data_IF_102241751287
#
_entry.id   IF_102241751287
#
_cell.length_a   1.000
_cell.length_b   1.000
_cell.length_c   1.000
_cell.angle_alpha   90.00
_cell.angle_beta   90.00
_cell.angle_gamma   90.00
#
_symmetry.space_group_name_H-M   'P 1'
#
loop_
_entity.id
_entity.type
_entity.pdbx_description
1 polymer ?
#
# COMPACT_ATOMS: atom_id res chain seq x y z
N UNK A 1 5.29 55.50 9.38
CA UNK A 1 5.07 55.16 7.96
C UNK A 1 5.68 53.67 7.87
N UNK A 2 3.84 52.98 6.94
CA UNK A 2 3.73 51.28 7.54
C UNK A 2 4.59 51.06 6.99
N UNK A 3 5.64 50.94 6.10
CA UNK A 3 6.56 50.54 5.32
C UNK A 3 8.00 50.50 5.67
N UNK A 4 8.67 50.12 5.85
CA UNK A 4 10.26 50.14 6.31
C UNK A 4 11.08 49.41 5.41
N UNK A 5 11.84 49.64 5.45
CA UNK A 5 13.10 49.38 4.09
C UNK A 5 14.16 48.09 5.41
N UNK A 6 13.95 47.08 5.10
CA UNK A 6 15.12 45.99 5.62
C UNK A 6 16.92 46.38 5.18
N UNK A 7 17.13 45.61 6.44
CA UNK A 7 18.67 45.37 6.04
C UNK A 7 18.82 44.95 4.58
N UNK A 8 17.92 43.44 4.68
CA UNK A 8 18.29 43.15 3.78
C UNK A 8 17.88 43.55 1.98
N UNK A 9 17.46 44.91 2.21
CA UNK A 9 17.25 45.55 0.63
C UNK A 9 15.66 45.28 0.49
N UNK A 10 14.78 44.26 1.57
CA UNK A 10 13.58 44.31 1.11
C UNK A 10 12.44 45.13 1.86
N UNK A 11 11.48 45.15 2.00
CA UNK A 11 10.53 46.44 2.14
C UNK A 11 9.35 45.49 3.04
N UNK A 12 9.05 45.70 4.17
CA UNK A 12 8.15 45.17 5.31
C UNK A 12 7.24 46.18 5.51
N UNK A 13 5.66 45.72 5.52
CA UNK A 13 4.56 46.28 5.62
C UNK A 13 4.31 45.87 7.38
N UNK A 14 3.93 46.54 8.25
CA UNK A 14 3.38 46.36 9.00
C UNK A 14 1.96 47.79 9.64
N UNK A 15 1.43 46.64 9.92
CA UNK A 15 -0.34 47.87 10.23
C UNK A 15 -0.77 46.84 11.35
N UNK A 16 -1.63 47.25 12.26
CA UNK A 16 -2.51 46.57 12.96
C UNK A 16 -4.33 46.60 12.28
N UNK A 17 -4.91 45.13 12.70
CA UNK A 17 -6.23 45.35 12.35
C UNK A 17 -6.78 46.29 13.33
N UNK A 18 -7.62 46.76 13.15
CA UNK A 18 -9.09 47.51 14.27
C UNK A 18 -9.64 46.46 15.11
N UNK A 19 -9.90 46.97 16.28
CA UNK A 19 -10.23 45.69 17.64
C UNK A 19 -11.68 45.43 17.20
N UNK A 20 -12.70 46.44 16.33
CA UNK A 20 -13.80 45.55 16.08
C UNK A 20 -13.84 44.51 14.61
N UNK A 21 -12.24 44.61 14.21
CA UNK A 21 -12.31 43.96 12.73
C UNK A 21 -11.97 42.25 13.76
N UNK A 22 -10.40 42.52 14.32
CA UNK A 22 -10.22 41.39 15.60
C UNK A 22 -11.00 40.56 16.63
N UNK A 23 -12.11 41.25 16.86
CA UNK A 23 -13.05 40.58 17.15
C UNK A 23 -14.03 39.61 16.78
N UNK A 24 -14.12 40.56 15.45
CA UNK A 24 -15.21 39.60 14.33
C UNK A 24 -14.56 39.05 13.62
N UNK A 25 -13.07 38.91 13.91
CA UNK A 25 -12.67 37.89 13.07
C UNK A 25 -11.88 36.68 13.71
N UNK A 26 -11.93 36.37 15.14
CA UNK A 26 -11.55 35.72 15.88
C UNK A 26 -10.18 35.59 16.03
N UNK A 27 -9.19 36.80 15.47
CA UNK A 27 -8.16 36.91 15.40
C UNK A 27 -6.95 37.12 16.91
N UNK A 28 -6.03 36.09 17.25
CA UNK A 28 -5.65 36.54 18.67
C UNK A 28 -4.53 37.45 18.56
N UNK A 29 -3.91 37.87 17.35
CA UNK A 29 -2.81 38.95 17.20
C UNK A 29 -3.09 39.68 16.25
N UNK A 30 -3.03 41.36 16.57
CA UNK A 30 -3.47 42.27 15.88
C UNK A 30 -2.40 42.77 14.66
N UNK A 31 -1.56 42.09 14.90
CA UNK A 31 -0.70 42.40 13.79
C UNK A 31 -0.42 41.85 12.04
N UNK A 32 -0.71 42.66 11.18
CA UNK A 32 -0.27 42.46 9.92
C UNK A 32 0.95 42.86 9.45
N UNK A 33 2.04 41.85 9.32
CA UNK A 33 3.08 41.84 8.92
C UNK A 33 3.62 41.11 7.90
N UNK A 34 3.95 41.66 6.82
CA UNK A 34 4.61 40.98 5.35
C UNK A 34 5.78 41.83 4.96
N UNK A 35 6.80 41.11 3.92
CA UNK A 35 7.77 41.64 3.52
C UNK A 35 7.53 41.47 2.23
N UNK A 36 8.13 42.36 1.44
CA UNK A 36 8.10 42.26 -0.69
C UNK A 36 9.61 42.70 -0.62
N UNK A 37 9.72 41.99 -1.78
CA UNK A 37 11.26 42.23 -2.98
C UNK A 37 11.28 44.18 -3.04
N UNK A 38 9.81 44.53 -3.67
CA UNK A 38 9.84 45.97 -4.41
C UNK A 38 9.05 47.23 -3.25
N UNK A 39 9.08 48.02 -3.64
CA UNK A 39 8.82 49.02 -2.91
C UNK A 39 7.00 49.36 -3.38
N UNK A 40 7.00 48.96 -4.26
CA UNK A 40 5.68 49.10 -5.06
C UNK A 40 4.70 47.95 -4.83
N UNK A 41 5.22 46.81 -4.05
CA UNK A 41 4.30 45.30 -4.09
C UNK A 41 4.46 46.15 -2.32
N UNK A 42 5.19 46.17 -1.63
CA UNK A 42 4.70 46.63 -0.53
C UNK A 42 3.69 47.83 -0.35
N UNK A 43 3.46 48.88 -0.74
CA UNK A 43 2.62 49.88 -1.18
C UNK A 43 1.42 49.61 -1.71
N UNK A 44 1.71 48.31 -2.68
CA UNK A 44 0.32 47.66 -3.25
C UNK A 44 -0.59 46.63 -2.33
N UNK A 45 -0.06 45.49 -1.30
CA UNK A 45 0.00 45.69 -0.31
C UNK A 45 -0.44 46.03 0.87
N UNK A 46 0.20 47.70 0.98
CA UNK A 46 -0.85 48.51 1.89
C UNK A 46 -1.99 48.82 1.73
N UNK A 47 -2.36 48.87 0.42
CA UNK A 47 -3.25 49.68 -0.13
C UNK A 47 -4.32 48.68 -0.17
N UNK A 48 -4.36 47.10 -0.63
CA UNK A 48 -5.24 46.53 -0.15
C UNK A 48 -5.17 46.06 0.83
N UNK A 49 -4.72 46.35 2.21
CA UNK A 49 -4.76 46.33 3.47
C UNK A 49 -5.95 47.20 4.10
N UNK A 50 -5.92 48.61 3.50
CA UNK A 50 -6.59 49.12 3.79
C UNK A 50 -8.29 49.60 3.01
N UNK A 51 -8.21 48.89 1.71
CA UNK A 51 -9.55 48.06 1.12
C UNK A 51 -10.04 47.48 2.08
N UNK A 52 -9.26 46.34 1.92
CA UNK A 52 -10.16 45.44 2.50
C UNK A 52 -10.66 46.09 4.02
N UNK A 53 -10.08 47.02 5.13
CA UNK A 53 -10.86 47.28 6.07
C UNK A 53 -12.04 47.71 6.28
N UNK A 54 -11.82 49.00 5.11
CA UNK A 54 -13.05 49.41 4.30
C UNK A 54 -14.65 48.87 3.77
N UNK A 55 -14.31 47.56 3.05
CA UNK A 55 -14.55 47.06 2.49
C UNK A 55 -15.91 46.29 3.41
N UNK A 56 -15.10 45.82 4.28
CA UNK A 56 -15.30 44.73 5.87
C UNK A 56 -16.52 45.42 6.96
N UNK A 57 -16.19 46.74 6.78
CA UNK A 57 -17.18 47.82 7.22
C UNK A 57 -18.33 48.42 6.26
N UNK A 58 -18.05 48.27 5.36
CA UNK A 58 -19.14 48.71 4.50
C UNK A 58 -20.01 47.70 4.02
N UNK A 59 -19.57 46.59 4.06
CA UNK A 59 -20.48 45.43 3.53
C UNK A 59 -20.11 43.86 4.79
N UNK A 60 -21.28 44.28 5.68
CA UNK A 60 -21.34 43.44 7.16
C UNK A 60 -21.75 42.17 6.15
N UNK A 61 -21.34 41.94 5.11
CA UNK A 61 -20.80 40.52 4.38
C UNK A 61 -19.65 40.41 3.39
N UNK A 62 -18.74 40.94 4.49
CA UNK A 62 -17.33 40.12 3.69
C UNK A 62 -17.82 39.02 4.46
N UNK A 63 -17.95 37.68 3.42
CA UNK A 63 -18.04 36.45 3.87
C UNK A 63 -17.02 35.44 5.00
N UNK A 64 -17.54 34.90 5.34
CA UNK A 64 -16.22 34.23 6.59
C UNK A 64 -15.19 33.64 5.56
N UNK A 65 -15.50 33.25 4.06
CA UNK A 65 -14.49 32.68 3.32
C UNK A 65 -13.10 33.50 2.77
N UNK A 66 -13.46 34.93 3.42
CA UNK A 66 -12.23 35.86 2.71
C UNK A 66 -11.31 35.84 3.82
N UNK A 67 -11.40 35.41 4.94
CA UNK A 67 -10.63 34.53 6.14
C UNK A 67 -10.28 33.71 6.90
N UNK A 68 -11.09 32.46 6.16
CA UNK A 68 -10.61 31.14 6.46
C UNK A 68 -9.72 31.05 5.59
N UNK A 69 -9.39 31.44 3.82
CA UNK A 69 -8.99 30.72 3.32
C UNK A 69 -7.36 31.97 3.33
N UNK A 70 -7.08 32.39 4.01
CA UNK A 70 -5.91 33.36 4.66
C UNK A 70 -5.05 32.10 5.63
N UNK A 71 -5.74 31.35 6.30
CA UNK A 71 -5.23 30.11 7.29
C UNK A 71 -4.03 28.97 6.21
N UNK A 72 -3.17 29.22 6.65
CA UNK A 72 -1.74 28.02 6.13
C UNK A 72 -2.10 27.30 6.28
N UNK A 73 -2.12 26.20 5.34
CA UNK A 73 -2.30 24.86 4.80
C UNK A 73 -1.30 24.06 6.06
N UNK A 74 -0.52 24.00 6.53
CA UNK A 74 -0.24 23.55 7.71
C UNK A 74 -1.11 23.89 9.23
N UNK A 75 -2.03 24.87 9.15
CA UNK A 75 -2.31 25.24 10.42
C UNK A 75 -4.08 24.60 10.53
N UNK A 76 -4.80 24.74 9.02
CA UNK A 76 -5.60 24.17 8.60
C UNK A 76 -5.35 22.37 8.53
N UNK A 77 -4.60 22.76 8.60
CA UNK A 77 -3.93 20.52 8.09
C UNK A 77 -4.42 19.99 9.52
N UNK A 78 -3.83 20.88 10.65
CA UNK A 78 -3.47 20.59 12.18
C UNK A 78 -4.82 20.60 13.06
N UNK A 79 -5.78 22.04 12.91
CA UNK A 79 -6.61 22.30 13.57
C UNK A 79 -7.64 21.69 13.36
N UNK A 80 -7.75 21.70 12.28
CA UNK A 80 -9.18 20.74 11.32
C UNK A 80 -9.42 19.83 10.37
N UNK A 81 -8.63 19.31 9.28
CA UNK A 81 -8.47 18.56 8.92
C UNK A 81 -8.50 16.91 9.34
N UNK A 82 -6.78 17.20 10.07
CA UNK A 82 -6.49 15.67 10.86
C UNK A 82 -7.43 14.70 11.80
N UNK A 83 -8.20 15.81 12.27
CA UNK A 83 -9.16 15.39 13.26
C UNK A 83 -10.94 14.95 12.57
N UNK A 84 -11.12 15.40 11.37
CA UNK A 84 -12.02 15.07 10.27
C UNK A 84 -11.71 13.78 9.95
N UNK A 85 -10.57 13.75 9.50
CA UNK A 85 -9.75 12.68 9.14
C UNK A 85 -9.70 10.86 9.80
N UNK A 86 -9.20 11.59 11.37
CA UNK A 86 -9.49 10.25 12.16
C UNK A 86 -10.49 9.66 12.79
N UNK A 87 -12.08 10.88 12.53
CA UNK A 87 -13.47 10.00 12.77
C UNK A 87 -13.66 9.74 11.24
N UNK A 88 -13.39 9.98 10.16
CA UNK A 88 -13.56 9.56 8.90
C UNK A 88 -14.26 10.10 7.40
N UNK A 89 -14.64 11.73 8.00
CA UNK A 89 -15.17 12.20 7.60
C UNK A 89 -14.71 13.12 5.87
N UNK A 90 -13.43 13.02 5.87
CA UNK A 90 -12.95 13.12 4.93
C UNK A 90 -12.75 11.82 3.53
N UNK A 91 -13.45 11.53 3.96
CA UNK A 91 -13.42 10.01 2.72
C UNK A 91 -14.74 9.09 2.74
N UNK A 92 -15.31 8.84 1.36
CA UNK A 92 -16.32 7.90 1.37
C UNK A 92 -16.52 7.02 1.97
N UNK A 93 -15.54 6.10 2.36
CA UNK A 93 -15.35 5.05 3.41
C UNK A 93 -16.28 5.13 4.43
N UNK A 94 -17.08 3.55 4.99
CA UNK A 94 -17.82 3.51 5.39
C UNK A 94 -17.37 3.64 7.18
N UNK A 95 -16.35 3.92 7.38
CA UNK A 95 -15.85 3.43 8.16
C UNK A 95 -14.47 4.38 8.44
N UNK A 96 -14.16 4.94 9.82
CA UNK A 96 -13.03 5.07 10.04
C UNK A 96 -11.75 4.67 10.04
N UNK A 97 -10.47 5.58 9.65
CA UNK A 97 -9.15 4.75 8.97
C UNK A 97 -8.54 3.76 10.35
N UNK A 98 -8.04 3.08 10.32
CA UNK A 98 -7.21 2.35 11.54
C UNK A 98 -6.12 3.28 12.09
N UNK A 99 -5.44 3.07 13.36
CA UNK A 99 -4.71 3.79 13.56
C UNK A 99 -3.58 3.72 12.44
N UNK A 100 -2.74 2.45 12.28
CA UNK A 100 -1.49 2.45 11.13
C UNK A 100 -1.72 3.81 10.45
N UNK A 101 -2.72 3.27 9.51
CA UNK A 101 -3.61 4.41 8.52
C UNK A 101 -3.37 5.73 9.03
N UNK A 102 -4.07 5.79 10.27
CA UNK A 102 -3.74 7.97 10.64
C UNK A 102 -2.08 7.80 10.51
N UNK A 103 -1.31 7.02 11.15
CA UNK A 103 0.05 7.23 11.36
C UNK A 103 0.82 7.56 10.07
N UNK A 104 0.54 6.25 9.22
CA UNK A 104 0.89 6.46 7.96
C UNK A 104 0.76 8.01 6.90
N UNK A 105 -0.57 8.52 7.53
CA UNK A 105 -1.20 9.41 7.02
C UNK A 105 -0.44 10.98 7.17
N UNK A 106 -0.36 10.95 8.47
CA UNK A 106 1.11 12.02 9.45
C UNK A 106 2.19 11.91 8.87
N UNK A 107 2.97 10.83 9.18
CA UNK A 107 4.16 10.49 8.40
C UNK A 107 4.04 11.45 6.90
N UNK A 108 3.08 10.53 5.69
CA UNK A 108 3.36 11.59 4.11
C UNK A 108 3.25 12.72 4.65
N UNK A 109 2.13 13.04 5.74
CA UNK A 109 1.70 15.04 5.64
C UNK A 109 3.23 15.68 6.16
N UNK A 110 3.82 15.20 7.47
CA UNK A 110 5.16 15.96 7.59
C UNK A 110 6.37 15.04 7.14
N UNK A 111 6.57 14.35 5.97
CA UNK A 111 8.19 14.21 4.98
C UNK A 111 7.45 14.85 3.24
N UNK A 112 6.63 14.64 3.24
CA UNK A 112 6.10 15.14 1.61
C UNK A 112 5.22 16.70 1.51
N UNK A 113 3.84 16.51 2.15
CA UNK A 113 3.21 17.40 1.90
C UNK A 113 3.27 18.62 2.57
N UNK A 114 3.81 18.75 3.98
CA UNK A 114 3.46 20.00 4.53
C UNK A 114 4.73 20.62 4.25
N UNK A 115 6.01 20.25 4.10
CA UNK A 115 7.33 20.59 3.76
C UNK A 115 6.81 21.19 2.25
N UNK A 116 6.23 21.27 1.50
CA UNK A 116 6.00 21.22 -0.10
C UNK A 116 4.74 22.86 0.09
N UNK A 117 3.85 22.37 0.93
CA UNK A 117 2.70 23.58 0.91
C UNK A 117 2.32 24.24 2.28
N UNK A 118 2.16 23.89 3.12
CA UNK A 118 2.42 23.91 4.56
C UNK A 118 2.88 25.37 4.68
N UNK A 119 3.52 26.17 4.13
CA UNK A 119 3.87 27.48 4.52
C UNK A 119 3.06 28.66 3.76
N UNK A 120 2.18 28.18 2.73
CA UNK A 120 1.10 28.54 1.81
C UNK A 120 -0.24 28.84 2.53
N UNK A 121 -0.99 30.06 2.22
CA UNK A 121 -2.25 30.33 2.61
C UNK A 121 -3.28 29.08 1.34
N UNK A 122 -4.37 28.41 2.40
CA UNK A 122 -5.57 28.03 1.46
C UNK A 122 -5.89 28.81 0.14
N UNK A 123 -5.88 30.04 0.43
CA UNK A 123 -6.48 30.93 -0.90
C UNK A 123 -4.85 30.88 -2.18
N UNK A 124 -4.08 31.22 -1.27
CA UNK A 124 -2.51 31.42 -2.32
C UNK A 124 -2.67 30.23 -3.14
N UNK A 125 -2.45 29.01 -2.56
CA UNK A 125 -2.74 27.71 -3.17
C UNK A 125 -3.59 27.23 -4.34
N UNK A 126 -4.84 27.85 -3.56
CA UNK A 126 -5.99 27.74 -4.53
C UNK A 126 -6.38 28.20 -5.67
N UNK A 127 -5.70 29.45 -6.06
CA UNK A 127 -5.53 30.47 -7.12
C UNK A 127 -4.45 30.31 -8.12
N UNK A 128 -2.69 30.12 -7.59
CA UNK A 128 -1.91 29.71 -8.15
C UNK A 128 -1.70 28.09 -8.49
N UNK A 129 -2.61 28.03 -9.51
CA UNK A 129 -3.11 26.10 -9.74
C UNK A 129 -1.62 25.74 -9.97
N UNK A 130 -0.80 26.80 -11.54
CA UNK A 130 0.43 26.58 -11.88
C UNK A 130 1.40 26.07 -10.62
N UNK A 131 1.54 26.94 -10.20
CA UNK A 131 2.63 26.65 -8.84
C UNK A 131 2.70 25.46 -8.26
N UNK A 132 1.30 24.93 -8.15
CA UNK A 132 0.85 23.68 -7.11
C UNK A 132 0.88 22.32 -7.66
N UNK A 133 1.12 22.73 -9.35
CA UNK A 133 1.17 21.48 -10.23
C UNK A 133 2.40 21.68 -10.29
N UNK A 134 3.44 22.14 -10.47
CA UNK A 134 4.90 21.67 -10.41
C UNK A 134 5.48 21.23 -9.44
N UNK A 135 5.09 21.64 -8.47
CA UNK A 135 5.33 21.13 -6.75
C UNK A 135 4.73 19.46 -7.01
N UNK A 136 3.43 19.30 -7.93
CA UNK A 136 3.04 18.08 -7.54
C UNK A 136 3.98 17.04 -8.67
N UNK A 137 4.26 17.63 -9.58
CA UNK A 137 4.73 16.98 -10.59
C UNK A 137 6.52 16.56 -10.49
N UNK A 138 7.12 17.94 -9.41
CA UNK A 138 8.42 17.20 -9.21
C UNK A 138 8.12 16.58 -7.78
N UNK A 139 7.16 16.00 -7.02
CA UNK A 139 7.06 14.94 -6.46
C UNK A 139 6.57 13.86 -7.20
N UNK A 140 6.37 14.21 -7.90
CA UNK A 140 5.80 12.22 -9.26
C UNK A 140 7.06 11.67 -9.58
N UNK A 141 7.93 12.46 -9.89
CA UNK A 141 9.24 12.06 -10.31
C UNK A 141 9.53 11.12 -9.31
N UNK A 142 9.57 12.07 -8.53
CA UNK A 142 10.73 11.64 -7.13
C UNK A 142 10.20 10.33 -6.25
N UNK A 143 8.78 10.41 -5.95
CA UNK A 143 8.59 9.22 -4.85
C UNK A 143 7.05 8.38 -5.63
N UNK A 144 7.37 7.48 -5.27
CA UNK A 144 6.25 5.90 -6.08
C UNK A 144 5.19 6.16 -5.46
N UNK A 145 4.80 5.84 -4.13
CA UNK A 145 3.26 6.39 -3.63
C UNK A 145 2.96 7.93 -3.86
N UNK A 146 2.74 8.65 -5.05
CA UNK A 146 2.60 10.34 -5.25
C UNK A 146 1.16 10.07 -5.70
N UNK A 147 0.44 8.69 -5.88
CA UNK A 147 -1.01 9.01 -6.31
C UNK A 147 -1.98 9.13 -4.60
N UNK A 148 -1.25 8.53 -3.71
CA UNK A 148 -1.42 8.99 -2.08
C UNK A 148 -1.34 10.37 -1.78
N UNK A 149 -0.36 10.77 -1.76
CA UNK A 149 0.01 12.54 -2.08
C UNK A 149 -1.05 13.02 -2.55
N UNK A 150 -1.26 12.71 -4.32
CA UNK A 150 -2.22 13.68 -4.66
C UNK A 150 -3.30 13.58 -4.10
N UNK A 151 -4.27 12.25 -3.15
CA UNK A 151 -5.51 12.30 -2.84
C UNK A 151 -5.25 12.93 -1.75
N UNK A 152 -4.52 12.84 -0.91
CA UNK A 152 -4.56 13.84 0.61
C UNK A 152 -3.89 15.28 -0.15
N UNK A 153 -3.24 15.71 -0.84
CA UNK A 153 -3.85 16.91 -1.26
C UNK A 153 -5.05 17.92 -1.61
N UNK A 154 -5.89 17.06 -2.33
CA UNK A 154 -7.21 16.54 -2.91
C UNK A 154 -8.22 17.02 -1.69
N UNK A 155 -8.05 16.02 -1.19
CA UNK A 155 -8.91 16.03 -0.34
C UNK A 155 -8.95 17.06 1.06
N UNK A 156 -7.70 17.88 1.36
CA UNK A 156 -7.60 18.62 2.19
C UNK A 156 -8.41 20.13 1.68
N UNK A 157 -8.06 20.19 0.26
CA UNK A 157 -8.94 21.19 -0.38
C UNK A 157 -10.73 21.43 -0.86
N UNK A 158 -11.28 20.16 -1.06
CA UNK A 158 -12.21 19.36 -0.84
C UNK A 158 -12.91 19.40 0.36
N UNK A 159 -12.82 19.70 1.72
CA UNK A 159 -12.54 19.60 2.96
C UNK A 159 -12.66 21.66 3.20
N UNK A 160 -11.80 21.90 2.85
CA UNK A 160 -11.20 23.59 2.98
C UNK A 160 -12.55 24.09 1.99
N UNK A 161 -13.03 23.65 1.49
CA UNK A 161 -14.67 23.97 0.29
C UNK A 161 -15.61 23.75 1.07
N UNK A 162 -15.79 22.77 1.85
CA UNK A 162 -17.12 21.95 2.74
C UNK A 162 -17.15 22.94 3.59
N UNK A 163 -15.93 23.55 4.06
CA UNK A 163 -16.16 24.31 5.29
C UNK A 163 -16.17 25.85 4.97
N UNK A 164 -16.27 26.03 3.85
CA UNK A 164 -16.27 27.38 3.84
C UNK A 164 -14.88 28.20 3.44
N UNK A 165 -13.67 27.34 3.89
CA UNK A 165 -13.09 28.42 3.91
C UNK A 165 -11.96 28.87 2.47
N UNK A 166 -12.79 28.34 1.47
CA UNK A 166 -12.24 28.38 0.20
C UNK A 166 -14.08 28.64 -1.03
N UNK A 167 -14.00 29.47 -1.34
CA UNK A 167 -15.30 28.91 -2.17
C UNK A 167 -15.36 27.63 -3.30
N UNK A 168 -13.67 27.08 -4.18
CA UNK A 168 -14.03 26.01 -4.57
C UNK A 168 -13.05 25.74 -4.93
N UNK A 169 -12.81 24.19 -4.60
CA UNK A 169 -11.41 23.38 -4.92
C UNK A 169 -11.01 23.60 -7.00
N UNK A 170 -10.46 24.66 -6.64
CA UNK A 170 -9.82 24.73 -8.14
C UNK A 170 -8.62 24.29 -9.12
N UNK A 171 -8.56 23.10 -7.72
CA UNK A 171 -7.13 22.10 -7.98
C UNK A 171 -7.68 20.88 -8.59
N UNK A 172 -8.79 20.34 -8.29
CA UNK A 172 -9.14 19.39 -8.07
C UNK A 172 -8.98 19.06 -9.92
N UNK A 173 -8.96 19.03 -10.48
CA UNK A 173 -9.19 19.24 -12.56
C UNK A 173 -7.92 19.24 -12.73
N UNK A 174 -7.14 19.65 -12.18
CA UNK A 174 -5.85 19.87 -12.37
C UNK A 174 -4.85 18.64 -12.09
N UNK A 175 -4.94 18.47 -10.22
CA UNK A 175 -4.28 17.79 -9.41
C UNK A 175 -4.35 15.77 -10.50
N UNK A 176 -5.93 15.57 -10.98
CA UNK A 176 -6.10 14.56 -11.22
C UNK A 176 -5.63 14.48 -12.84
N UNK A 177 -4.87 14.96 -13.33
CA UNK A 177 -3.90 15.15 -14.59
C UNK A 177 -2.44 14.80 -14.13
N UNK A 178 -2.17 15.27 -13.37
CA UNK A 178 -0.85 14.66 -12.39
C UNK A 178 -0.35 13.18 -12.98
N UNK A 179 0.52 12.60 -13.77
CA UNK A 179 0.71 11.29 -13.31
C UNK A 179 2.10 10.85 -12.24
N UNK A 180 1.31 10.05 -12.26
CA UNK A 180 2.43 8.77 -10.83
C UNK A 180 3.95 8.78 -11.95
N UNK A 181 4.76 9.67 -11.98
CA UNK A 181 5.75 8.96 -13.11
C UNK A 181 6.41 8.28 -12.68
N UNK A 182 7.46 8.40 -11.62
CA UNK A 182 8.04 7.49 -10.90
C UNK A 182 7.51 6.19 -10.50
N UNK A 183 6.48 5.53 -10.29
CA UNK A 183 5.67 4.51 -10.16
C UNK A 183 5.55 3.61 -11.74
N UNK A 184 5.26 4.35 -12.94
CA UNK A 184 5.28 4.37 -13.68
C UNK A 184 6.42 3.56 -14.91
N UNK A 185 7.58 3.96 -14.81
CA UNK A 185 8.95 4.08 -14.58
C UNK A 185 9.42 3.11 -13.95
N UNK A 186 9.22 2.79 -12.48
CA UNK A 186 9.38 1.38 -12.01
C UNK A 186 9.11 0.25 -12.03
N UNK A 187 7.61 0.52 -12.78
CA UNK A 187 6.77 -0.47 -13.25
C UNK A 187 7.52 -1.27 -14.58
N UNK A 188 7.45 -0.14 -15.60
CA UNK A 188 7.82 -0.81 -16.70
C UNK A 188 9.31 -1.32 -16.90
N UNK A 189 10.15 -1.07 -15.74
CA UNK A 189 11.74 -1.43 -15.66
C UNK A 189 11.97 -3.10 -14.59
N UNK A 190 10.66 -3.25 -14.11
CA UNK A 190 10.33 -4.43 -13.93
C UNK A 190 10.17 -5.65 -14.79
N UNK A 191 10.70 -7.15 -14.36
CA UNK A 191 10.42 -8.10 -15.44
C UNK A 191 9.64 -9.10 -14.37
N UNK A 192 8.82 -9.64 -15.44
CA UNK A 192 7.83 -10.57 -14.85
C UNK A 192 8.70 -11.72 -13.61
N UNK A 193 9.66 -12.03 -14.68
CA UNK A 193 10.74 -12.95 -13.98
C UNK A 193 10.70 -12.49 -12.47
N UNK A 194 11.24 -11.41 -12.20
CA UNK A 194 11.72 -10.69 -11.27
C UNK A 194 10.55 -10.83 -9.68
N UNK A 195 9.23 -11.32 -10.26
CA UNK A 195 8.16 -11.20 -9.39
C UNK A 195 8.42 -12.64 -8.28
N UNK A 196 8.79 -13.36 -8.90
CA UNK A 196 8.38 -14.81 -8.06
C UNK A 196 10.29 -15.77 -7.97
N UNK A 197 10.18 -16.54 -7.54
CA UNK A 197 10.76 -17.97 -7.81
C UNK A 197 11.27 -18.72 -8.97
N UNK A 198 11.92 -19.24 -9.70
CA UNK A 198 12.16 -20.37 -10.18
C UNK A 198 11.57 -21.72 -9.16
N UNK A 199 11.36 -22.85 -10.32
CA UNK A 199 11.52 -24.26 -9.27
C UNK A 199 13.28 -24.27 -8.56
N UNK A 200 13.93 -24.27 -9.76
CA UNK A 200 15.69 -23.86 -9.12
C UNK A 200 15.83 -23.00 -7.65
N UNK A 201 14.96 -21.93 -8.18
CA UNK A 201 15.48 -20.65 -7.31
C UNK A 201 14.91 -21.16 -5.69
N UNK A 202 13.35 -21.82 -5.65
CA UNK A 202 12.91 -21.92 -4.72
C UNK A 202 13.84 -23.12 -3.87
N UNK A 203 14.23 -24.18 -4.31
CA UNK A 203 14.60 -25.02 -4.12
C UNK A 203 15.87 -24.76 -3.36
N UNK A 204 16.84 -23.94 -4.03
CA UNK A 204 17.81 -23.75 -3.31
C UNK A 204 17.52 -22.59 -1.99
N UNK A 205 16.56 -22.04 -1.89
CA UNK A 205 15.68 -21.65 -0.86
C UNK A 205 15.84 -22.77 0.42
N UNK A 206 15.34 -23.54 -0.30
CA UNK A 206 14.72 -24.51 1.00
C UNK A 206 16.19 -25.05 0.84
N UNK A 207 17.01 -25.68 0.30
CA UNK A 207 18.74 -25.74 0.96
C UNK A 207 19.16 -25.48 2.03
N UNK A 208 18.87 -23.97 1.79
CA UNK A 208 19.73 -22.67 2.62
C UNK A 208 18.72 -22.65 4.08
N UNK A 209 18.18 -23.11 4.05
CA UNK A 209 17.13 -23.19 5.27
C UNK A 209 17.30 -24.17 5.87
N UNK A 210 17.52 -25.18 5.66
CA UNK A 210 17.44 -26.59 5.91
C UNK A 210 19.21 -25.86 6.20
N UNK A 211 19.96 -26.44 5.38
CA UNK A 211 21.69 -26.09 6.07
C UNK A 211 21.77 -25.14 6.92
N UNK A 212 21.38 -23.82 7.34
CA UNK A 212 21.02 -23.13 8.23
C UNK A 212 20.59 -23.23 9.40
N UNK A 213 19.69 -24.79 9.51
CA UNK A 213 18.53 -25.20 10.87
C UNK A 213 20.18 -26.48 11.50
N UNK A 214 20.78 -27.34 10.26
CA UNK A 214 21.64 -28.75 10.47
C UNK A 214 23.02 -27.63 11.04
N UNK A 215 23.49 -26.57 10.92
CA UNK A 215 24.42 -26.07 11.30
C UNK A 215 24.00 -25.03 12.20
N UNK A 216 23.00 -24.82 13.13
CA UNK A 216 22.73 -23.91 14.28
C UNK A 216 22.44 -22.52 13.71
N UNK A 217 22.87 -22.06 12.55
CA UNK A 217 22.46 -20.22 12.68
C UNK A 217 21.04 -20.31 12.34
N UNK A 218 20.21 -20.83 12.25
CA UNK A 218 18.50 -21.04 12.10
C UNK A 218 17.98 -21.41 13.71
N UNK A 219 17.00 -21.03 13.70
CA UNK A 219 16.04 -21.81 15.09
C UNK A 219 15.61 -22.84 14.72
N UNK A 220 15.01 -23.56 15.35
CA UNK A 220 14.08 -24.73 15.18
C UNK A 220 12.62 -23.81 14.76
N UNK A 221 12.50 -22.65 15.56
CA UNK A 221 10.88 -21.84 15.88
C UNK A 221 11.27 -21.22 14.25
N UNK A 222 12.40 -20.63 13.96
CA UNK A 222 12.71 -19.72 12.32
C UNK A 222 12.54 -20.86 11.83
N UNK A 223 12.52 -21.99 11.87
CA UNK A 223 12.93 -23.24 10.24
C UNK A 223 11.40 -23.69 10.24
N UNK A 224 10.19 -23.45 11.28
CA UNK A 224 9.24 -23.65 11.27
C UNK A 224 8.30 -22.57 11.22
N UNK A 225 8.57 -21.47 11.17
CA UNK A 225 8.09 -20.38 10.86
C UNK A 225 7.94 -19.96 9.24
N UNK A 226 9.25 -20.57 8.55
CA UNK A 226 9.33 -20.15 7.05
C UNK A 226 8.21 -21.45 6.61
N UNK A 227 8.85 -22.44 6.93
CA UNK A 227 7.74 -23.28 6.35
C UNK A 227 6.30 -23.44 6.89
N UNK A 228 6.07 -22.86 7.81
CA UNK A 228 4.49 -22.24 8.03
C UNK A 228 3.93 -21.54 7.25
N UNK A 229 4.75 -20.49 7.04
CA UNK A 229 4.31 -19.46 5.89
C UNK A 229 4.99 -20.14 4.19
N UNK A 230 5.23 -20.86 4.42
CA UNK A 230 5.75 -21.36 2.82
C UNK A 230 3.96 -22.32 2.46
N UNK A 231 3.48 -23.26 3.46
CA UNK A 231 2.66 -24.17 2.98
C UNK A 231 1.48 -23.47 3.19
N UNK A 232 0.95 -22.84 3.91
CA UNK A 232 -0.34 -21.72 4.20
C UNK A 232 -0.48 -20.94 3.42
N UNK A 233 0.80 -20.61 1.98
CA UNK A 233 0.83 -19.81 1.27
C UNK A 233 -0.01 -18.48 1.90
N UNK A 234 0.20 -17.97 3.09
CA UNK A 234 -0.89 -16.34 4.09
C UNK A 234 0.09 -15.64 4.15
N UNK A 235 -0.42 -14.34 4.07
CA UNK A 235 0.42 -13.00 4.35
C UNK A 235 1.08 -13.42 5.85
N UNK A 236 1.85 -13.70 5.97
CA UNK A 236 3.20 -13.09 7.04
C UNK A 236 2.36 -12.90 8.45
N UNK A 237 1.46 -11.81 8.65
CA UNK A 237 0.77 -11.71 9.72
C UNK A 237 -0.17 -12.23 10.25
N UNK A 238 -0.76 -13.37 9.50
CA UNK A 238 -1.81 -13.84 10.10
C UNK A 238 -1.13 -15.50 10.60
N UNK A 239 0.22 -16.20 9.57
CA UNK A 239 0.78 -16.97 10.44
C UNK A 239 1.62 -16.47 11.30
N UNK A 240 1.90 -15.31 11.99
CA UNK A 240 2.53 -14.33 13.32
C UNK A 240 1.36 -14.56 14.35
N UNK A 241 -0.27 -14.58 13.60
CA UNK A 241 -1.19 -14.26 14.91
C UNK A 241 -1.38 -16.04 15.15
N UNK A 242 -0.94 -16.83 14.77
CA UNK A 242 -1.04 -18.41 15.34
C UNK A 242 -0.99 -18.64 16.58
N UNK A 243 -2.03 -19.15 17.41
CA UNK A 243 -1.69 -19.58 18.76
C UNK A 243 -1.99 -21.48 18.61
N UNK A 244 -2.10 -22.09 19.81
CA UNK A 244 -1.75 -23.21 19.81
C UNK A 244 -3.90 -24.01 19.55
N UNK A 245 -4.51 -23.08 19.59
CA UNK A 245 -5.88 -23.48 19.77
C UNK A 245 -6.24 -23.41 18.08
N UNK A 246 -5.85 -22.38 17.41
CA UNK A 246 -6.09 -22.93 15.57
C UNK A 246 -5.02 -23.71 14.95
N UNK A 247 -4.50 -24.84 15.88
CA UNK A 247 -4.09 -26.18 15.08
C UNK A 247 -4.48 -27.59 15.94
N UNK A 248 -5.28 -28.34 14.90
CA UNK A 248 -6.05 -29.06 15.21
C UNK A 248 -5.23 -30.35 14.49
N UNK A 249 -5.02 -31.11 15.43
CA UNK A 249 -3.42 -32.25 15.04
C UNK A 249 -4.30 -33.56 15.11
N UNK A 250 -5.56 -33.96 15.78
CA UNK A 250 -6.59 -34.77 15.45
C UNK A 250 -7.12 -34.76 14.11
N UNK A 251 -8.06 -33.89 13.99
CA UNK A 251 -8.31 -33.59 12.24
C UNK A 251 -7.49 -33.14 10.88
N UNK A 252 -5.78 -32.67 11.63
CA UNK A 252 -4.85 -32.06 10.88
C UNK A 252 -5.24 -31.02 9.59
N UNK A 253 -6.01 -29.76 10.83
CA UNK A 253 -6.32 -29.17 10.14
C UNK A 253 -5.87 -27.38 10.79
N UNK A 254 -5.52 -26.09 10.45
CA UNK A 254 -4.96 -24.76 10.77
C UNK A 254 -6.12 -24.07 10.52
N UNK A 255 -6.62 -23.52 11.52
CA UNK A 255 -7.24 -21.64 11.36
C UNK A 255 -7.23 -20.30 11.35
N UNK A 256 -6.63 -19.82 10.00
CA UNK A 256 -6.40 -18.45 9.64
C UNK A 256 -7.86 -17.74 10.07
N UNK A 257 -7.66 -17.56 11.32
CA UNK A 257 -9.07 -16.94 11.77
C UNK A 257 -8.64 -14.95 11.98
N UNK A 258 -7.43 -14.28 12.37
CA UNK A 258 -6.68 -13.32 12.85
C UNK A 258 -5.69 -13.35 12.20
N UNK A 259 -5.10 -11.81 12.26
CA UNK A 259 -3.82 -11.19 11.90
C UNK A 259 -2.81 -10.25 13.21
N UNK A 260 -1.68 -10.13 12.53
CA UNK A 260 -0.95 -9.34 13.41
C UNK A 260 -1.11 -7.84 12.84
N UNK A 261 -1.23 -6.56 13.21
CA UNK A 261 -1.35 -5.11 12.89
C UNK A 261 -0.23 -4.98 12.96
N UNK A 262 0.69 -3.67 12.55
CA UNK A 262 2.07 -2.67 12.26
C UNK A 262 2.56 -3.26 13.86
N UNK A 263 1.49 -2.73 14.93
CA UNK A 263 1.74 -2.92 16.85
C UNK A 263 1.73 -3.96 17.18
N UNK A 264 1.36 -4.87 16.65
CA UNK A 264 1.66 -6.36 16.66
C UNK A 264 0.00 -6.63 18.04
N UNK A 265 -0.73 -5.96 17.76
CA UNK A 265 -2.47 -6.10 17.94
C UNK A 265 -2.80 -7.05 17.16
N UNK A 266 -4.09 -7.82 17.76
CA UNK A 266 -4.60 -8.71 16.90
C UNK A 266 -5.54 -7.99 16.13
N UNK A 267 -5.68 -8.29 15.23
CA UNK A 267 -7.30 -8.27 14.14
C UNK A 267 -7.88 -9.07 13.42
N UNK A 268 -8.94 -9.01 12.86
CA UNK A 268 -9.83 -9.43 11.97
C UNK A 268 -8.66 -9.73 10.73
N UNK A 269 -8.97 -11.14 9.96
CA UNK A 269 -8.39 -11.24 8.89
C UNK A 269 -8.97 -10.16 7.86
N UNK A 270 -8.56 -9.96 6.76
CA UNK A 270 -8.76 -8.88 5.90
C UNK A 270 -10.53 -9.40 4.90
N UNK A 271 -11.51 -8.83 5.56
CA UNK A 271 -13.10 -9.07 5.51
C UNK A 271 -13.37 -9.87 6.38
N UNK A 272 -13.08 -10.80 7.38
CA UNK A 272 -13.41 -11.08 8.17
C UNK A 272 -13.55 -12.94 8.02
N UNK A 273 -12.85 -13.14 7.40
CA UNK A 273 -12.43 -14.59 6.83
C UNK A 273 -12.09 -15.12 7.94
N UNK A 274 -12.64 -16.62 7.59
CA UNK A 274 -12.24 -17.56 8.70
C UNK A 274 -11.96 -18.57 7.59
N UNK A 275 -10.78 -18.81 7.42
CA UNK A 275 -10.59 -19.98 6.67
C UNK A 275 -9.86 -21.43 7.42
N UNK A 276 -9.90 -22.40 6.73
CA UNK A 276 -9.51 -23.62 7.25
C UNK A 276 -8.47 -24.53 6.11
N UNK A 277 -7.41 -24.66 6.58
CA UNK A 277 -6.61 -25.36 5.72
C UNK A 277 -6.50 -26.62 6.06
N UNK A 278 -6.39 -27.69 5.55
CA UNK A 278 -5.54 -28.81 5.47
C UNK A 278 -4.67 -28.83 5.95
N UNK A 279 -3.91 -29.49 6.87
CA UNK A 279 -2.44 -29.43 7.12
C UNK A 279 -1.83 -30.50 6.64
N UNK A 280 -0.69 -30.51 5.89
CA UNK A 280 0.28 -31.00 5.36
C UNK A 280 1.05 -32.53 6.16
N UNK A 281 1.36 -33.19 6.19
CA UNK A 281 2.16 -34.37 6.84
C UNK A 281 3.40 -33.51 7.71
N UNK A 282 4.11 -33.06 6.17
CA UNK A 282 5.46 -32.18 6.51
C UNK A 282 5.24 -31.01 7.68
N UNK A 283 4.25 -30.20 7.37
CA UNK A 283 4.19 -29.30 8.75
C UNK A 283 3.74 -30.02 9.57
N UNK A 284 2.77 -30.94 9.82
CA UNK A 284 2.51 -31.49 11.00
C UNK A 284 3.25 -31.53 11.87
N UNK A 285 4.21 -32.61 11.22
CA UNK A 285 5.54 -33.30 12.09
C UNK A 285 6.38 -32.32 12.67
N UNK A 286 6.79 -31.03 12.03
CA UNK A 286 7.50 -29.92 12.65
C UNK A 286 6.72 -28.91 14.02
N UNK A 287 4.95 -28.99 13.45
CA UNK A 287 4.98 -28.22 14.15
C UNK A 287 4.62 -28.54 15.45
N UNK A 288 4.34 -30.24 15.67
CA UNK A 288 4.51 -31.11 17.02
C UNK A 288 5.34 -30.75 17.35
N UNK A 289 6.64 -30.96 16.71
CA UNK A 289 7.99 -31.25 17.51
C UNK A 289 8.40 -29.62 18.06
N UNK A 290 7.62 -28.50 17.10
CA UNK A 290 8.17 -26.99 17.39
C UNK A 290 7.29 -27.08 19.03
N UNK A 291 5.91 -27.35 19.07
CA UNK A 291 4.73 -27.42 20.12
C UNK A 291 5.81 -28.18 21.71
N UNK A 292 6.46 -29.25 21.54
CA UNK A 292 7.60 -29.43 22.65
C UNK A 292 8.91 -28.67 22.44
N UNK A 293 9.48 -28.21 21.89
CA UNK A 293 10.18 -26.98 22.06
C UNK A 293 9.97 -26.03 22.45
N UNK A 294 9.22 -25.52 22.12
CA UNK A 294 8.11 -24.52 22.84
C UNK A 294 7.72 -24.44 24.66
N UNK A 295 6.96 -25.70 24.41
CA UNK A 295 7.13 -25.94 25.81
C UNK A 295 8.11 -25.98 26.67
N UNK A 296 9.23 -26.68 26.62
CA UNK A 296 10.45 -26.54 27.73
C UNK A 296 11.02 -25.04 27.39
N UNK A 297 11.19 -24.50 26.77
CA UNK A 297 11.53 -23.01 26.19
C UNK A 297 11.11 -22.07 27.14
N UNK A 298 9.62 -22.19 27.11
CA UNK A 298 8.90 -21.41 27.61
C UNK A 298 8.63 -22.13 29.73
N UNK A 299 8.85 -22.93 29.81
CA UNK A 299 8.81 -23.69 31.18
C UNK A 299 9.99 -23.27 31.76
N UNK A 300 11.15 -22.45 31.14
CA UNK A 300 12.65 -22.21 31.58
C UNK A 300 12.60 -20.80 31.95
N UNK A 301 11.27 -20.16 31.45
CA UNK A 301 11.06 -18.84 31.78
C UNK A 301 9.54 -19.07 33.02
N UNK A 302 9.02 -19.94 33.17
CA UNK A 302 8.22 -19.96 34.26
C UNK A 302 6.89 -19.94 33.47
N UNK A 303 6.74 -20.01 32.37
CA UNK A 303 5.59 -19.40 31.53
C UNK A 303 4.63 -21.32 31.25
N UNK A 304 3.60 -21.28 31.49
CA UNK A 304 2.92 -22.54 30.70
C UNK A 304 2.23 -21.91 29.38
N UNK A 305 2.74 -23.34 28.79
CA UNK A 305 2.02 -23.65 27.41
C UNK A 305 0.81 -23.95 27.03
N UNK A 306 0.14 -22.66 26.85
CA UNK A 306 -1.80 -23.15 26.55
C UNK A 306 -2.07 -23.07 25.54
N UNK A 307 -3.64 -23.22 25.61
CA UNK A 307 -4.19 -22.59 24.08
C UNK A 307 -4.17 -21.46 23.28
N UNK A 308 -4.40 -20.51 24.03
CA UNK A 308 -3.96 -19.17 23.72
C UNK A 308 -2.54 -18.90 23.44
N UNK A 309 -1.16 -19.25 23.97
CA UNK A 309 0.34 -19.53 23.58
C UNK A 309 0.56 -19.53 22.43
N UNK A 310 0.91 -18.02 21.90
CA UNK A 310 1.43 -17.78 19.97
C UNK A 310 2.41 -19.17 19.82
N UNK A 311 2.42 -19.42 18.09
CA UNK A 311 3.12 -20.36 17.80
C UNK A 311 4.58 -19.55 18.03
N UNK A 312 4.47 -18.48 17.38
CA UNK A 312 6.10 -17.79 16.79
C UNK A 312 6.15 -16.89 17.62
N UNK A 313 7.43 -16.59 19.41
CA UNK A 313 7.28 -14.98 19.98
C UNK A 313 8.65 -14.79 19.61
N UNK A 314 9.08 -13.57 20.07
CA UNK A 314 10.39 -12.73 19.75
C UNK A 314 10.66 -12.63 21.54
N UNK A 315 12.19 -12.05 21.63
CA UNK A 315 12.94 -11.08 22.94
C UNK A 315 12.40 -10.07 21.88
N UNK A 316 11.69 -9.17 22.66
CA UNK A 316 11.75 -7.74 21.96
C UNK A 316 13.26 -6.88 22.53
N UNK A 317 13.19 -5.47 21.68
CA UNK A 317 14.21 -4.69 22.24
C UNK A 317 14.58 -4.03 23.70
N UNK A 318 13.64 -4.76 24.43
CA UNK A 318 13.36 -3.90 25.66
C UNK A 318 13.62 -5.36 26.80
N UNK A 319 14.04 -6.67 26.06
CA UNK A 319 14.01 -7.39 26.77
C UNK A 319 13.12 -8.38 27.22
N UNK A 320 11.82 -8.47 27.10
CA UNK A 320 10.62 -8.72 27.21
C UNK A 320 10.69 -9.60 26.52
N UNK A 321 10.36 -10.88 26.98
CA UNK A 321 10.03 -11.84 26.33
C UNK A 321 9.07 -12.65 26.09
N UNK A 322 8.63 -13.85 25.08
CA UNK A 322 7.91 -14.36 24.59
C UNK A 322 6.51 -13.48 23.92
N UNK A 323 7.29 -12.18 23.18
CA UNK A 323 6.21 -11.35 22.47
C UNK A 323 5.84 -11.88 21.29
N UNK A 324 4.91 -11.44 20.71
CA UNK A 324 4.12 -11.31 19.38
C UNK A 324 5.29 -10.92 18.68
N UNK A 325 5.22 -11.65 17.23
CA UNK A 325 6.64 -11.21 16.32
C UNK A 325 6.14 -10.03 15.65
N UNK A 326 7.26 -9.47 15.53
CA UNK A 326 7.29 -7.77 14.71
C UNK A 326 6.90 -8.19 13.61
N UNK A 327 6.11 -7.22 12.61
CA UNK A 327 6.01 -6.98 11.18
C UNK A 327 7.09 -7.72 10.11
N UNK A 328 8.25 -6.90 10.21
CA UNK A 328 9.57 -7.40 10.17
C UNK A 328 10.26 -8.51 10.18
N UNK A 329 9.65 -9.56 11.60
CA UNK A 329 10.65 -10.58 11.98
C UNK A 329 10.83 -11.67 10.89
N UNK A 330 10.68 -11.81 10.01
CA UNK A 330 10.43 -12.98 8.94
C UNK A 330 11.01 -12.53 7.74
N UNK A 331 11.09 -10.75 7.48
CA UNK A 331 11.39 -10.63 6.31
C UNK A 331 13.09 -10.62 6.89
N UNK A 332 13.51 -10.10 8.18
CA UNK A 332 15.19 -9.98 8.74
C UNK A 332 15.29 -11.37 8.68
N UNK A 333 14.90 -12.69 9.06
CA UNK A 333 15.19 -13.63 9.29
C UNK A 333 15.94 -14.10 7.62
N UNK A 334 14.99 -14.07 6.88
CA UNK A 334 15.12 -14.72 5.15
C UNK A 334 16.02 -13.44 4.52
N UNK A 335 16.57 -12.23 4.72
CA UNK A 335 17.42 -11.70 4.52
C UNK A 335 18.63 -11.96 5.53
N UNK A 336 19.00 -12.41 6.70
CA UNK A 336 19.71 -13.11 7.32
C UNK A 336 20.84 -14.41 6.53
N UNK A 337 19.69 -15.46 5.65
CA UNK A 337 20.00 -16.64 5.35
C UNK A 337 20.71 -15.94 4.31
N UNK A 338 19.51 -14.73 3.02
CA UNK A 338 20.46 -14.74 2.39
C UNK A 338 21.83 -13.70 2.25
N UNK A 339 21.82 -13.60 3.25
CA UNK A 339 23.43 -13.17 3.70
C UNK A 339 24.73 -14.12 3.82
N UNK A 340 24.22 -15.25 4.45
CA UNK A 340 24.50 -16.43 4.57
C UNK A 340 25.18 -17.13 3.42
N UNK A 341 23.97 -16.74 2.36
CA UNK A 341 24.07 -17.69 0.95
C UNK A 341 23.78 -16.87 -0.34
N UNK A 342 24.48 -15.94 -0.78
CA UNK A 342 24.90 -15.43 -1.73
C UNK A 342 24.51 -15.84 -2.66
N UNK A 343 24.55 -16.65 -2.83
CA UNK A 343 24.23 -17.34 -4.70
C UNK A 343 22.35 -17.13 -4.28
N UNK A 344 21.54 -17.06 -3.00
CA UNK A 344 20.24 -17.15 -3.42
C UNK A 344 19.38 -15.97 -3.82
N UNK A 345 18.91 -16.00 -4.77
CA UNK A 345 17.82 -14.83 -5.61
C UNK A 345 17.14 -13.95 -4.37
N UNK A 346 17.52 -12.98 -4.21
CA UNK A 346 16.76 -11.93 -2.93
C UNK A 346 15.06 -12.24 -2.71
N UNK A 347 14.94 -12.94 -1.93
CA UNK A 347 13.53 -12.84 -1.06
C UNK A 347 12.74 -12.98 -0.40
N UNK A 348 11.57 -12.05 -0.17
CA UNK A 348 10.80 -11.90 0.59
C UNK A 348 9.64 -12.77 1.09
N UNK A 349 8.68 -12.48 2.44
CA UNK A 349 7.87 -13.48 2.65
C UNK A 349 6.25 -13.10 1.31
N UNK A 350 6.10 -12.21 1.11
CA UNK A 350 5.11 -11.78 -0.07
C UNK A 350 5.54 -12.51 -1.57
N UNK A 351 7.23 -12.16 -2.04
CA UNK A 351 7.46 -12.50 -2.84
C UNK A 351 7.41 -14.17 -2.82
N UNK A 352 7.45 -15.23 -1.41
CA UNK A 352 7.73 -15.99 -1.45
C UNK A 352 6.13 -16.47 -1.71
N UNK A 353 4.89 -15.95 -1.29
CA UNK A 353 3.35 -16.18 -1.41
C UNK A 353 3.33 -15.73 -2.98
N UNK A 354 3.46 -15.30 -3.72
CA UNK A 354 3.75 -14.72 -5.06
C UNK A 354 4.34 -16.15 -6.23
N UNK A 355 5.78 -16.88 -5.07
CA UNK A 355 6.05 -17.86 -5.88
C UNK A 355 5.28 -18.98 -6.25
N UNK A 356 4.53 -19.01 -5.09
CA UNK A 356 3.58 -20.26 -4.71
C UNK A 356 2.61 -19.84 -5.42
N UNK A 357 1.70 -19.09 -5.16
CA UNK A 357 0.72 -18.69 -6.67
C UNK A 357 1.34 -18.91 -8.39
N UNK A 358 2.50 -18.52 -8.02
CA UNK A 358 2.71 -18.63 -9.82
C UNK A 358 3.41 -19.88 -10.20
N UNK A 359 3.63 -20.46 -9.03
CA UNK A 359 4.30 -22.09 -9.68
C UNK A 359 3.18 -22.84 -9.54
N UNK A 360 2.32 -23.08 -8.56
CA UNK A 360 1.10 -23.50 -8.69
C UNK A 360 0.61 -23.60 -10.15
N UNK A 361 0.17 -22.33 -10.71
CA UNK A 361 -0.47 -21.94 -12.35
C UNK A 361 0.56 -22.81 -13.44
N UNK A 362 1.42 -22.64 -13.18
CA UNK A 362 2.37 -22.97 -14.45
C UNK A 362 2.58 -24.80 -14.32
N UNK A 363 2.71 -25.22 -12.80
CA UNK A 363 2.11 -26.86 -12.73
C UNK A 363 0.43 -27.48 -13.07
N UNK A 364 -0.12 -26.34 -13.64
CA UNK A 364 -1.58 -27.09 -14.11
C UNK A 364 -3.16 -26.15 -13.60
N UNK A 365 -2.57 -25.49 -12.02
CA UNK A 365 -3.71 -25.51 -10.93
C UNK A 365 -4.42 -24.50 -11.67
N UNK A 366 -5.75 -24.61 -11.89
CA UNK A 366 -6.60 -23.61 -12.01
C UNK A 366 -6.77 -22.01 -10.86
N UNK A 367 -7.00 -20.59 -11.82
CA UNK A 367 -7.06 -19.68 -11.13
C UNK A 367 -7.96 -19.67 -9.75
N UNK A 368 -8.79 -20.65 -9.89
CA UNK A 368 -10.12 -20.15 -8.74
C UNK A 368 -9.04 -21.51 -7.52
N UNK A 369 -8.52 -22.33 -7.96
CA UNK A 369 -8.10 -23.16 -6.62
C UNK A 369 -6.86 -22.22 -6.09
N UNK A 370 -6.10 -21.53 -6.85
CA UNK A 370 -5.13 -20.93 -6.39
C UNK A 370 -5.88 -19.85 -5.81
N UNK A 371 -6.88 -19.08 -6.24
CA UNK A 371 -7.53 -17.84 -5.97
C UNK A 371 -7.88 -17.97 -4.20
N UNK A 372 -8.75 -19.56 -3.87
CA UNK A 372 -9.19 -20.03 -2.92
C UNK A 372 -8.12 -20.45 -1.77
N UNK A 373 -7.18 -21.25 -2.15
CA UNK A 373 -5.88 -21.28 -1.53
C UNK A 373 -5.37 -20.11 -1.16
N UNK A 374 -5.04 -18.95 -1.91
CA UNK A 374 -4.60 -18.05 -1.18
C UNK A 374 -5.65 -16.84 -0.57
N UNK A 375 -6.70 -17.69 -0.05
CA UNK A 375 -7.62 -16.68 0.65
C UNK A 375 -8.53 -15.31 0.11
N UNK A 376 -7.78 -14.91 -1.22
CA UNK A 376 -8.08 -13.82 -1.86
C UNK A 376 -9.68 -13.19 -1.45
N UNK A 377 -9.97 -11.92 -1.21
CA UNK A 377 -11.44 -11.72 -1.21
C UNK A 377 -11.92 -11.47 -2.89
N UNK A 378 -10.65 -11.10 -3.96
CA UNK A 378 -10.64 -10.39 -4.94
C UNK A 378 -9.98 -11.47 -6.31
N UNK A 379 -11.06 -12.15 -6.89
CA UNK A 379 -10.06 -12.37 -8.19
C UNK A 379 -9.15 -11.73 -9.38
N UNK A 380 -9.57 -10.69 -9.09
CA UNK A 380 -8.55 -9.31 -9.67
C UNK A 380 -7.26 -9.63 -9.34
N UNK A 381 -7.29 -9.77 -7.64
CA UNK A 381 -5.89 -9.76 -7.17
C UNK A 381 -5.10 -10.99 -7.64
N UNK A 382 -5.99 -12.30 -7.81
CA UNK A 382 -5.22 -13.28 -8.21
C UNK A 382 -4.38 -13.42 -9.81
N UNK A 383 -5.55 -12.54 -10.75
CA UNK A 383 -5.13 -12.28 -12.34
C UNK A 383 -3.56 -11.50 -12.12
N UNK A 384 -3.80 -10.50 -11.49
CA UNK A 384 -2.14 -9.77 -10.74
C UNK A 384 -0.90 -10.63 -10.97
N UNK A 385 -1.39 -11.99 -10.39
CA UNK A 385 -0.15 -12.69 -10.10
C UNK A 385 0.17 -13.91 -11.00
N UNK A 386 -0.65 -14.35 -11.91
CA UNK A 386 -0.50 -15.07 -12.42
C UNK A 386 -0.52 -14.98 -13.81
N UNK A 387 -0.37 -13.54 -14.30
CA UNK A 387 -0.23 -13.27 -16.00
C UNK A 387 1.77 -13.65 -16.17
N UNK A 388 2.06 -14.98 -15.67
CA UNK A 388 3.47 -15.84 -16.37
C UNK A 388 2.70 -16.60 -17.58
N UNK A 389 3.09 -15.49 -18.74
CA UNK A 389 3.15 -16.13 -20.07
C UNK A 389 1.73 -15.65 -20.65
N UNK A 390 1.20 -14.91 -20.93
CA UNK A 390 0.22 -15.40 -22.25
C UNK A 390 0.39 -15.91 -23.66
N UNK A 391 0.63 -17.46 -22.99
CA UNK A 391 0.57 -18.72 -24.41
C UNK A 391 -1.21 -18.60 -24.29
N UNK A 392 -1.54 -18.17 -25.45
CA UNK A 392 -3.20 -18.48 -25.93
C UNK A 392 -2.73 -19.77 -26.36
N UNK A 393 -2.89 -21.01 -25.65
CA UNK A 393 -3.22 -22.60 -26.14
C UNK A 393 -4.38 -22.84 -26.90
N UNK A 394 -4.93 -21.55 -26.78
CA UNK A 394 -6.17 -21.97 -27.67
C UNK A 394 -7.09 -20.46 -27.99
N UNK A 395 -7.10 -20.14 -28.90
CA UNK A 395 -8.36 -18.73 -28.91
C UNK A 395 -9.44 -19.47 -28.91
N UNK A 396 -10.13 -18.29 -28.41
CA UNK A 396 -11.63 -18.47 -28.70
C UNK A 396 -12.38 -19.06 -30.33
N UNK A 397 -11.30 -18.68 -31.53
CA UNK A 397 -11.68 -19.16 -32.43
C UNK A 397 -11.12 -20.62 -32.69
N UNK A 398 -9.99 -20.57 -32.29
CA UNK A 398 -9.42 -22.36 -32.35
C UNK A 398 -10.71 -22.98 -31.37
N UNK A 399 -11.17 -22.67 -29.94
CA UNK A 399 -12.54 -23.55 -29.10
C UNK A 399 -13.62 -23.60 -30.26
N UNK A 400 -14.06 -22.42 -30.47
CA UNK A 400 -15.12 -22.23 -31.44
C UNK A 400 -15.32 -23.19 -32.93
N UNK A 401 -14.09 -23.07 -33.55
CA UNK A 401 -13.37 -24.10 -34.39
C UNK A 401 -13.89 -25.37 -34.18
N UNK A 402 -13.27 -26.11 -32.87
CA UNK A 402 -13.35 -27.51 -32.56
C UNK A 402 -14.28 -27.87 -32.21
N UNK A 403 -15.27 -27.02 -31.89
CA UNK A 403 -16.61 -27.88 -31.17
C UNK A 403 -17.55 -27.17 -32.10
N UNK A 404 -17.49 -26.84 -33.15
CA UNK A 404 -18.53 -26.43 -34.43
C UNK A 404 -17.93 -27.74 -35.21
N UNK A 405 -17.11 -28.31 -34.94
CA UNK A 405 -17.15 -30.18 -35.79
C UNK A 405 -17.68 -31.00 -34.96
N UNK A 406 -17.14 -31.06 -33.68
CA UNK A 406 -17.99 -31.96 -32.81
C UNK A 406 -19.26 -32.14 -33.00
N UNK A 407 -20.28 -31.13 -33.21
CA UNK A 407 -21.70 -30.89 -33.18
C UNK A 407 -22.60 -31.19 -34.39
N UNK A 408 -21.65 -32.36 -35.15
CA UNK A 408 -21.93 -32.27 -36.38
C UNK A 408 -23.84 -32.16 -36.67
N UNK A 409 -23.91 -31.15 -37.34
CA UNK A 409 -24.60 -31.19 -38.87
C UNK A 409 -24.22 -31.02 -39.95
N UNK A 410 -24.15 -32.39 -40.74
CA UNK A 410 -23.99 -32.64 -42.19
C UNK A 410 -22.89 -32.02 -42.86
N UNK A 411 -21.59 -31.20 -43.15
CA UNK A 411 -20.99 -30.58 -43.71
C UNK A 411 -19.84 -30.01 -42.76
N UNK A 412 -18.35 -30.67 -42.93
CA UNK A 412 -17.26 -30.25 -42.61
C UNK A 412 -17.27 -28.91 -42.72
N UNK A 413 -16.21 -27.93 -42.17
CA UNK A 413 -16.11 -27.16 -42.12
C UNK A 413 -15.09 -26.71 -43.35
N UNK A 414 -14.31 -27.92 -42.93
CA UNK A 414 -13.24 -28.03 -44.32
C UNK A 414 -13.93 -28.06 -45.48
N UNK A 415 -14.96 -28.86 -45.85
CA UNK A 415 -15.64 -28.34 -47.27
C UNK A 415 -16.25 -26.71 -47.45
N UNK A 416 -16.07 -26.23 -46.44
CA UNK A 416 -16.54 -24.59 -46.68
C UNK A 416 -15.22 -23.81 -46.85
N UNK A 417 -14.48 -24.17 -46.00
CA UNK A 417 -12.71 -23.71 -45.96
C UNK A 417 -11.89 -24.21 -47.09
N UNK A 418 -12.40 -24.49 -48.48
CA UNK A 418 -11.10 -24.67 -49.81
C UNK A 418 -10.34 -25.76 -49.85
N UNK A 419 -10.07 -26.73 -48.88
CA UNK A 419 -8.93 -27.17 -48.77
C UNK A 419 -9.15 -29.23 -49.23
N UNK A 420 -9.41 -29.44 -50.46
CA UNK A 420 -9.59 -30.36 -51.00
C UNK A 420 -7.79 -30.85 -50.78
N UNK A 421 -7.49 -31.79 -50.37
CA UNK A 421 -6.46 -32.62 -50.72
C UNK A 421 -6.48 -34.26 -50.84
N UNK A 422 -6.84 -33.80 -52.68
CA UNK A 422 -6.91 -35.41 -53.58
C UNK A 422 -5.84 -37.04 -52.24
N UNK A 423 -6.48 -37.56 -52.08
CA UNK A 423 -5.84 -38.62 -52.03
C UNK A 423 -6.15 -39.72 -53.55
N UNK A 424 -4.69 -39.49 -54.18
CA UNK A 424 -4.35 -40.70 -55.34
C UNK A 424 -3.35 -41.51 -55.46
N UNK A 425 -2.98 -42.81 -55.42
CA UNK A 425 -2.68 -43.79 -55.28
C UNK A 425 -1.29 -43.59 -56.50
N UNK A 426 -0.39 -43.80 -56.44
CA UNK A 426 0.21 -44.87 -56.99
C UNK A 426 1.92 -45.10 -56.90
N UNK A 427 2.39 -46.10 -56.75
CA UNK A 427 3.17 -47.25 -57.38
C UNK A 427 4.98 -47.20 -56.61
N UNK A 428 5.29 -47.92 -56.07
CA UNK A 428 6.51 -48.82 -55.84
C UNK A 428 7.56 -48.18 -56.99
N UNK A 429 8.90 -48.01 -56.65
CA UNK A 429 10.21 -48.71 -56.86
C UNK A 429 11.30 -48.03 -56.64
N UNK A 430 12.58 -48.25 -56.51
CA UNK A 430 13.51 -48.56 -55.86
C UNK A 430 14.49 -47.42 -55.38
N UNK A 431 15.02 -48.06 -54.17
CA UNK A 431 16.97 -48.06 -54.31
C UNK A 431 17.48 -46.66 -54.72
N UNK A 432 17.53 -45.83 -54.20
CA UNK A 432 19.27 -46.02 -53.59
C UNK A 432 19.39 -44.57 -52.41
#
# INVERSE_FOLDING_TARGET
MSITKTKNNTYRVRKKYPLDIMQSLGLSNPDYDKIFKTRKEAKQAELEFENRIVKFRNNNSISSFELGGEALFKDFYQDVWLDDYKSGLTSSYTQPPSLVTIQNTEDLFRLHILPMLGAYSLNSLNQHRQFVIQKMNAKAKEYANFKVIRSYVNQVFDLAEEYEYIESNRLSKSLRKVKAIKKNHLKSAKRDEDKYLTDTELMAWFQAVQEDLDNGSLSYQDYTLFWATFFLSDRKSETYALQWKHVDFNNKTIYLTQALDKFGNVKNTKGNKNTQFLLPDRLERMLIEWKQRQKAELAELNIKQTRDQFLFTYCDRQGNLNQRLHTDYLNYRMKSINRRHPNLKPCSPHKLRHTTATLAKLHGMSLEKISEALTHSNIRTTRVYVNANNVVALTPANFAYDNLNKNGRGDSVETLVGTSTKKGIHKDVDTL
#
